data_IF_892200233157
#
_entry.id   IF_892200233157
#
_cell.length_a   1.000
_cell.length_b   1.000
_cell.length_c   1.000
_cell.angle_alpha   90.00
_cell.angle_beta   90.00
_cell.angle_gamma   90.00
#
_symmetry.space_group_name_H-M   'P 1'
#
loop_
_entity.id
_entity.type
_entity.pdbx_description
1 polymer ?
#
# COMPACT_ATOMS: atom_id res chain seq x y z
N UNK A 1 -55.60 -15.58 -47.33
CA UNK A 1 -55.45 -16.69 -46.69
C UNK A 1 -54.86 -17.96 -47.43
N UNK A 2 -53.75 -18.37 -46.92
CA UNK A 2 -52.66 -18.82 -45.31
C UNK A 2 -51.41 -18.01 -45.54
N UNK A 3 -51.03 -17.75 -44.65
CA UNK A 3 -50.79 -17.95 -42.80
C UNK A 3 -49.29 -19.15 -42.74
N UNK A 4 -48.54 -18.95 -41.75
CA UNK A 4 -47.32 -19.24 -41.66
C UNK A 4 -46.44 -21.02 -41.93
N UNK A 5 -45.11 -20.82 -41.18
CA UNK A 5 -44.65 -21.24 -40.38
C UNK A 5 -43.26 -21.11 -40.09
N UNK A 6 -42.44 -20.35 -39.15
CA UNK A 6 -41.88 -20.28 -37.78
C UNK A 6 -40.61 -21.30 -38.13
N UNK A 7 -39.26 -20.72 -38.30
CA UNK A 7 -38.13 -20.84 -37.90
C UNK A 7 -37.69 -21.13 -36.70
N UNK A 8 -38.08 -22.52 -35.75
CA UNK A 8 -38.25 -22.76 -34.44
C UNK A 8 -36.76 -22.27 -34.30
N UNK A 9 -36.01 -21.29 -33.43
CA UNK A 9 -34.66 -21.24 -32.63
C UNK A 9 -34.68 -22.11 -31.51
N UNK A 10 -33.75 -23.07 -31.87
CA UNK A 10 -33.56 -24.33 -31.05
C UNK A 10 -32.27 -23.58 -30.02
N UNK A 11 -32.51 -22.92 -28.97
CA UNK A 11 -31.81 -23.10 -28.09
C UNK A 11 -31.85 -23.85 -26.89
N UNK A 12 -30.86 -24.86 -27.34
CA UNK A 12 -30.69 -25.84 -26.39
C UNK A 12 -29.55 -25.11 -25.15
N UNK A 13 -30.68 -24.57 -24.12
CA UNK A 13 -29.44 -24.14 -23.00
C UNK A 13 -29.01 -25.84 -22.04
N UNK A 14 -28.12 -26.10 -22.51
CA UNK A 14 -27.24 -27.10 -21.66
C UNK A 14 -27.14 -26.44 -20.02
N UNK A 15 -27.84 -26.22 -19.33
CA UNK A 15 -27.59 -25.82 -17.92
C UNK A 15 -27.40 -27.28 -17.05
N UNK A 16 -25.97 -26.59 -17.49
CA UNK A 16 -24.99 -27.76 -16.22
C UNK A 16 -25.09 -27.02 -15.07
N UNK A 17 -26.31 -27.82 -13.91
CA UNK A 17 -26.44 -28.06 -12.90
C UNK A 17 -25.08 -28.45 -12.45
N UNK A 18 -23.67 -27.68 -12.31
CA UNK A 18 -22.98 -28.11 -11.50
C UNK A 18 -23.47 -27.50 -9.71
N UNK A 19 -23.48 -29.02 -8.84
CA UNK A 19 -23.55 -29.25 -7.32
C UNK A 19 -22.14 -28.41 -7.32
N UNK A 20 -22.53 -26.92 -7.31
CA UNK A 20 -21.43 -26.22 -6.10
C UNK A 20 -21.22 -27.31 -4.44
N UNK A 21 -20.82 -27.70 -4.01
CA UNK A 21 -20.14 -27.74 -3.06
C UNK A 21 -19.67 -26.64 -2.22
N UNK A 22 -20.67 -25.99 -1.58
CA UNK A 22 -20.05 -25.13 -0.57
C UNK A 22 -18.93 -25.56 0.45
N UNK A 23 -18.24 -25.44 -0.29
CA UNK A 23 -16.61 -25.68 0.47
C UNK A 23 -16.89 -24.05 1.31
N UNK A 24 -16.57 -24.20 2.74
CA UNK A 24 -16.79 -22.94 3.47
C UNK A 24 -15.00 -22.42 2.95
N UNK A 25 -14.76 -21.56 2.66
CA UNK A 25 -13.63 -20.22 2.28
C UNK A 25 -12.82 -20.80 3.42
N UNK A 26 -11.39 -20.64 3.35
CA UNK A 26 -10.75 -21.31 4.27
C UNK A 26 -10.95 -19.98 5.25
N UNK A 27 -10.29 -19.71 6.60
CA UNK A 27 -10.37 -19.13 7.57
C UNK A 27 -9.89 -17.73 7.50
N UNK A 28 -8.57 -17.43 6.69
CA UNK A 28 -8.50 -16.38 6.31
C UNK A 28 -9.09 -15.07 5.25
N UNK A 29 -9.98 -16.19 4.54
CA UNK A 29 -10.98 -15.57 3.47
C UNK A 29 -12.20 -15.17 4.22
N UNK A 30 -13.11 -15.59 5.66
CA UNK A 30 -13.68 -15.21 6.35
C UNK A 30 -13.60 -13.87 7.24
N UNK A 31 -14.64 -13.28 7.21
CA UNK A 31 -14.58 -12.23 8.33
C UNK A 31 -14.22 -12.80 9.97
N UNK A 32 -13.60 -11.88 10.61
CA UNK A 32 -12.86 -12.35 11.67
C UNK A 32 -13.68 -12.73 12.51
N UNK A 33 -14.63 -11.23 13.18
CA UNK A 33 -15.51 -10.61 13.80
C UNK A 33 -14.76 -9.70 14.54
N UNK A 34 -13.30 -9.48 14.19
CA UNK A 34 -12.61 -8.52 15.18
C UNK A 34 -11.94 -7.49 14.12
N UNK A 35 -12.06 -7.00 13.22
CA UNK A 35 -11.72 -5.83 12.08
C UNK A 35 -11.69 -5.17 12.91
N UNK A 36 -10.83 -4.45 12.51
CA UNK A 36 -10.25 -2.92 13.06
C UNK A 36 -11.18 -2.03 12.29
N UNK A 37 -11.98 -1.14 13.13
CA UNK A 37 -13.35 -0.56 12.44
C UNK A 37 -12.07 1.26 12.78
N UNK A 38 -12.77 2.38 11.76
CA UNK A 38 -12.06 3.66 12.23
C UNK A 38 -12.81 3.93 13.37
N UNK A 39 -12.10 4.87 14.50
CA UNK A 39 -12.22 5.04 15.45
C UNK A 39 -13.25 6.09 15.66
N UNK A 40 -13.54 6.82 16.71
CA UNK A 40 -14.86 8.18 16.85
C UNK A 40 -13.55 9.44 16.94
N UNK A 41 -13.91 10.76 16.47
CA UNK A 41 -13.01 11.38 16.34
C UNK A 41 -12.34 12.04 17.74
N UNK A 42 -13.04 11.80 18.64
CA UNK A 42 -12.73 11.61 20.00
C UNK A 42 -11.65 11.11 20.89
N UNK A 43 -11.54 9.98 20.21
CA UNK A 43 -10.87 8.63 20.22
C UNK A 43 -9.21 9.14 20.54
N UNK A 44 -9.03 8.95 22.14
CA UNK A 44 -7.37 9.40 22.41
C UNK A 44 -6.72 8.23 21.62
N UNK A 45 -5.52 8.59 21.37
CA UNK A 45 -4.50 8.07 20.24
C UNK A 45 -4.05 6.52 20.94
N UNK A 46 -3.68 6.93 22.22
CA UNK A 46 -3.02 5.78 22.32
C UNK A 46 -4.37 4.50 22.80
N UNK A 47 -5.85 5.18 23.40
CA UNK A 47 -6.69 4.15 23.71
C UNK A 47 -6.77 3.70 21.96
N UNK A 48 -6.71 4.20 20.95
CA UNK A 48 -7.06 3.50 19.57
C UNK A 48 -5.82 2.60 18.96
N UNK A 49 -4.57 2.48 19.74
CA UNK A 49 -3.56 1.79 19.92
C UNK A 49 -4.06 0.30 20.65
N UNK A 50 -4.30 0.99 21.72
CA UNK A 50 -4.59 -0.66 22.36
C UNK A 50 -5.62 -1.70 22.07
N UNK A 51 -6.87 -0.42 21.67
CA UNK A 51 -7.93 -1.44 20.89
C UNK A 51 -7.51 -2.20 19.87
N UNK A 52 -6.42 -1.65 19.05
CA UNK A 52 -6.37 -2.06 17.35
C UNK A 52 -5.33 -3.10 17.83
N UNK A 53 -4.47 -3.29 18.88
CA UNK A 53 -3.39 -4.21 19.17
C UNK A 53 -4.45 -5.11 19.33
N UNK A 54 -5.27 -5.62 20.59
CA UNK A 54 -6.62 -6.28 20.83
C UNK A 54 -6.90 -6.99 19.80
N UNK A 55 -7.77 -6.19 19.11
CA UNK A 55 -8.47 -6.51 17.64
C UNK A 55 -7.48 -7.22 16.67
N UNK A 56 -6.03 -7.28 16.58
CA UNK A 56 -5.37 -7.49 15.29
C UNK A 56 -4.96 -9.10 16.03
N UNK A 57 -4.46 -8.49 17.38
CA UNK A 57 -4.07 -10.51 18.14
C UNK A 57 -5.72 -11.15 18.06
N UNK A 58 -6.54 -10.76 18.26
CA UNK A 58 -7.83 -11.66 18.57
C UNK A 58 -8.42 -12.25 17.13
N UNK A 59 -8.11 -11.30 16.21
CA UNK A 59 -8.31 -11.57 14.59
C UNK A 59 -7.25 -12.98 14.13
N UNK A 60 -5.97 -12.80 14.26
CA UNK A 60 -4.95 -13.57 14.33
C UNK A 60 -5.19 -14.79 14.93
N UNK A 61 -5.39 -14.95 15.84
CA UNK A 61 -5.84 -16.22 16.95
C UNK A 61 -6.96 -16.82 17.05
N UNK A 62 -8.00 -16.15 15.91
CA UNK A 62 -8.92 -16.94 15.22
C UNK A 62 -8.41 -17.40 13.60
N UNK A 63 -8.02 -17.03 13.10
CA UNK A 63 -7.79 -17.36 11.82
C UNK A 63 -6.33 -18.65 11.66
N UNK A 64 -5.61 -18.33 12.34
CA UNK A 64 -4.35 -19.06 12.51
C UNK A 64 -4.10 -19.62 13.96
N UNK A 65 -3.58 -20.86 13.80
CA UNK A 65 -3.41 -21.94 15.29
C UNK A 65 -1.72 -21.34 14.90
N UNK A 66 -1.41 -21.86 15.97
CA UNK A 66 0.83 -21.73 16.50
C UNK A 66 0.74 -22.96 15.83
N UNK A 67 0.34 -23.86 15.43
CA UNK A 67 1.04 -25.46 14.36
C UNK A 67 0.89 -24.83 13.62
N UNK A 68 0.42 -24.01 12.95
CA UNK A 68 0.27 -23.82 11.65
C UNK A 68 0.18 -22.38 11.12
N UNK A 69 1.69 -21.63 11.37
CA UNK A 69 1.31 -20.35 10.55
C UNK A 69 2.46 -20.42 9.13
N UNK A 70 1.44 -20.15 8.74
CA UNK A 70 2.35 -19.52 7.35
C UNK A 70 3.18 -18.37 6.47
N UNK A 71 3.03 -18.27 7.98
CA UNK A 71 4.64 -16.94 7.77
C UNK A 71 5.86 -17.85 8.41
N UNK A 72 6.09 -19.30 8.43
CA UNK A 72 7.32 -20.12 9.33
C UNK A 72 7.18 -19.98 10.80
N UNK A 73 8.83 -20.67 11.17
CA UNK A 73 9.14 -20.65 12.53
C UNK A 73 9.28 -19.27 12.85
N UNK A 74 9.20 -18.29 12.34
CA UNK A 74 10.05 -16.83 12.04
C UNK A 74 9.66 -16.17 13.19
N UNK A 75 8.50 -16.29 12.42
CA UNK A 75 7.15 -15.39 13.86
C UNK A 75 6.44 -15.94 14.69
N UNK A 76 6.03 -15.16 15.72
CA UNK A 76 5.41 -16.16 16.48
C UNK A 76 3.88 -14.79 16.42
N UNK A 77 2.61 -15.06 16.72
CA UNK A 77 1.35 -14.42 16.40
C UNK A 77 1.88 -13.32 17.17
N UNK A 78 2.15 -13.05 17.86
CA UNK A 78 1.92 -11.48 18.97
C UNK A 78 3.41 -11.01 18.21
N UNK A 79 4.27 -11.43 17.73
CA UNK A 79 5.55 -10.59 16.42
C UNK A 79 4.82 -10.22 15.37
N UNK A 80 3.47 -10.73 14.55
CA UNK A 80 2.93 -10.61 13.47
C UNK A 80 1.94 -9.46 13.66
N UNK A 81 1.64 -9.79 14.76
CA UNK A 81 0.55 -8.85 15.50
C UNK A 81 0.76 -7.27 15.91
N UNK A 82 2.05 -7.20 16.51
CA UNK A 82 2.74 -6.40 16.63
C UNK A 82 3.49 -5.31 14.98
N UNK A 83 3.37 -6.32 14.26
CA UNK A 83 3.86 -6.01 12.82
C UNK A 83 2.78 -5.24 12.29
N UNK A 84 1.86 -6.03 12.17
CA UNK A 84 0.33 -5.39 11.40
C UNK A 84 -0.38 -4.38 12.05
N UNK A 85 0.03 -3.85 13.52
CA UNK A 85 -0.40 -2.99 14.41
C UNK A 85 -0.29 -1.70 14.02
N UNK A 86 -1.36 -0.79 14.75
CA UNK A 86 -0.99 0.77 14.64
C UNK A 86 -0.15 1.14 15.47
N UNK A 87 0.45 1.95 15.60
CA UNK A 87 2.07 2.09 16.24
C UNK A 87 2.31 3.94 16.22
N UNK A 88 2.62 4.52 17.14
CA UNK A 88 3.27 5.66 17.51
C UNK A 88 4.90 5.35 18.11
N UNK A 89 5.51 6.56 17.18
CA UNK A 89 7.15 6.76 17.83
C UNK A 89 6.92 8.33 18.14
N UNK A 90 7.74 8.45 19.06
CA UNK A 90 7.91 10.14 19.23
C UNK A 90 9.61 10.55 19.90
N UNK A 91 10.07 11.52 19.71
CA UNK A 91 10.72 12.33 20.26
C UNK A 91 10.62 13.07 20.73
N UNK A 92 10.83 13.55 22.42
CA UNK A 92 10.56 14.67 22.97
C UNK A 92 11.33 15.59 23.73
N UNK A 93 12.34 15.19 23.50
CA UNK A 93 13.87 15.37 24.03
C UNK A 93 14.42 16.86 23.76
N UNK A 94 14.04 17.06 22.46
CA UNK A 94 14.89 18.21 21.89
C UNK A 94 13.75 19.52 21.91
N UNK A 95 12.51 19.55 22.07
CA UNK A 95 11.65 20.52 22.54
C UNK A 95 11.55 21.32 23.20
N UNK A 96 11.78 22.72 22.21
CA UNK A 96 11.71 23.94 23.10
C UNK A 96 10.43 24.34 24.20
N UNK A 97 10.67 25.07 25.58
CA UNK A 97 9.84 25.24 26.19
C UNK A 97 8.44 25.92 25.36
N UNK A 98 7.09 25.74 25.60
CA UNK A 98 6.10 25.56 24.49
C UNK A 98 5.94 25.52 23.23
N UNK A 99 6.99 24.53 22.70
CA UNK A 99 7.17 24.59 21.41
C UNK A 99 6.55 22.77 20.99
N UNK A 100 5.74 22.59 20.19
CA UNK A 100 5.40 21.26 19.68
C UNK A 100 5.88 20.13 19.09
N UNK A 101 5.48 19.05 19.06
CA UNK A 101 6.50 18.33 17.77
C UNK A 101 5.88 18.82 16.45
N UNK A 102 6.86 18.03 15.69
CA UNK A 102 6.20 18.06 14.12
C UNK A 102 5.31 16.67 14.31
N UNK A 103 4.00 16.45 13.63
CA UNK A 103 3.87 15.64 12.87
C UNK A 103 4.23 14.95 12.11
N UNK A 104 3.99 13.66 12.02
CA UNK A 104 3.75 12.46 10.67
C UNK A 104 2.45 11.64 10.99
N UNK A 105 1.90 12.15 9.89
CA UNK A 105 1.05 10.82 9.65
C UNK A 105 1.39 10.00 8.55
N UNK A 106 1.28 8.68 9.33
CA UNK A 106 1.21 7.36 7.52
C UNK A 106 -0.03 6.80 7.75
N UNK A 107 0.26 6.35 5.97
CA UNK A 107 -1.13 5.97 5.43
C UNK A 107 -0.23 4.84 4.61
N UNK A 108 -0.71 3.51 5.34
CA UNK A 108 0.07 2.25 4.54
C UNK A 108 -1.37 2.20 3.18
N UNK A 109 -0.99 1.27 2.04
CA UNK A 109 -1.31 0.25 1.01
C UNK A 109 -3.00 -0.07 1.10
N UNK A 110 -3.24 -0.45 -0.29
CA UNK A 110 -4.77 -1.56 0.17
C UNK A 110 -3.99 -3.30 0.40
N UNK A 111 -4.27 -3.91 1.01
CA UNK A 111 -3.92 -4.74 1.86
C UNK A 111 -3.04 -4.93 2.47
N UNK A 112 -2.03 -3.81 2.73
CA UNK A 112 -0.44 -3.91 3.63
C UNK A 112 -1.09 -3.54 4.87
N UNK A 113 0.21 -2.92 5.57
CA UNK A 113 -0.44 -2.54 7.09
C UNK A 113 0.52 -1.40 7.52
N UNK A 114 0.86 -0.73 8.91
CA UNK A 114 1.74 -0.02 8.84
C UNK A 114 2.97 -0.13 8.82
N UNK A 115 3.12 -1.71 9.29
CA UNK A 115 4.92 -2.07 9.35
C UNK A 115 5.62 -1.30 7.65
N UNK A 116 5.24 -1.64 6.41
CA UNK A 116 5.68 -0.78 5.19
C UNK A 116 6.22 0.61 5.49
N UNK A 117 5.79 1.31 6.15
CA UNK A 117 5.87 2.66 6.34
C UNK A 117 7.01 2.61 7.84
N UNK A 118 7.17 1.59 8.56
CA UNK A 118 8.00 1.62 9.99
C UNK A 118 9.31 2.15 9.78
N UNK A 119 9.77 1.75 8.88
CA UNK A 119 11.30 2.63 8.53
C UNK A 119 11.23 4.21 8.32
N UNK A 120 10.43 4.52 7.71
CA UNK A 120 10.10 6.01 7.48
C UNK A 120 10.04 6.74 9.05
N UNK A 121 8.91 6.11 9.41
CA UNK A 121 8.37 6.95 10.87
C UNK A 121 9.86 6.73 11.87
N UNK A 122 10.81 5.82 12.10
CA UNK A 122 11.61 5.64 12.99
C UNK A 122 12.69 6.68 12.53
N UNK A 123 13.02 6.84 10.39
CA UNK A 123 14.09 7.63 10.49
C UNK A 123 13.54 9.11 10.84
N UNK A 124 12.02 9.78 10.00
CA UNK A 124 11.72 11.01 10.33
C UNK A 124 11.87 11.59 12.05
N UNK A 125 11.49 10.31 12.88
CA UNK A 125 11.49 10.94 14.64
C UNK A 125 13.34 10.91 14.96
N UNK A 126 13.71 10.23 14.62
CA UNK A 126 15.47 9.90 14.59
C UNK A 126 15.94 11.27 14.04
N UNK A 127 15.83 11.47 13.06
CA UNK A 127 15.95 12.79 12.21
C UNK A 127 15.70 14.31 13.37
N UNK A 128 14.94 14.51 13.64
CA UNK A 128 14.01 15.41 14.75
C UNK A 128 13.49 15.49 16.12
N UNK A 129 14.43 15.72 17.09
CA UNK A 129 14.74 15.38 18.37
C UNK A 129 13.14 15.88 19.55
N UNK A 130 12.32 16.85 18.37
CA UNK A 130 10.88 16.86 18.16
C UNK A 130 10.25 16.38 17.53
N UNK A 131 9.56 15.62 17.45
CA UNK A 131 8.83 15.19 16.55
C UNK A 131 7.71 13.68 17.10
N UNK A 132 6.61 13.63 16.52
CA UNK A 132 6.15 12.69 16.41
C UNK A 132 5.72 11.66 15.57
N UNK A 133 5.24 10.07 15.17
CA UNK A 133 5.15 9.52 13.98
C UNK A 133 4.03 8.78 14.54
N UNK A 134 2.79 8.75 13.60
CA UNK A 134 1.62 7.60 14.06
C UNK A 134 1.39 7.41 12.76
N UNK A 135 1.45 5.90 12.68
CA UNK A 135 0.70 4.79 11.64
C UNK A 135 -0.19 4.26 11.73
N UNK A 136 -1.56 4.69 11.02
CA UNK A 136 -3.04 4.32 10.66
C UNK A 136 -2.51 2.92 10.19
N UNK A 137 -3.44 1.99 11.09
CA UNK A 137 -4.10 0.72 10.70
C UNK A 137 -5.64 0.89 10.30
N UNK A 138 -5.50 1.05 8.41
CA UNK A 138 -7.02 1.52 7.75
C UNK A 138 -7.87 0.25 8.17
N UNK A 139 -9.00 0.26 8.20
CA UNK A 139 -10.23 -0.51 8.63
C UNK A 139 -10.30 -1.59 7.28
N UNK A 140 -10.34 -3.05 8.14
CA UNK A 140 -10.23 -4.42 7.36
C UNK A 140 -8.84 -4.82 7.24
N UNK A 141 -8.07 -3.95 7.56
CA UNK A 141 -5.91 -4.06 7.51
C UNK A 141 -5.71 -5.22 8.49
N UNK A 142 -4.57 -5.87 7.93
CA UNK A 142 -3.73 -5.95 9.42
C UNK A 142 -4.33 -7.22 10.07
N UNK A 143 -5.67 -7.57 9.94
CA UNK A 143 -6.47 -9.18 10.39
C UNK A 143 -6.15 -10.07 9.66
N UNK A 144 -7.58 -9.97 8.78
CA UNK A 144 -6.99 -11.45 7.52
C UNK A 144 -8.06 -10.49 6.45
N UNK A 145 -7.44 -11.28 5.14
CA UNK A 145 -8.58 -10.77 4.15
C UNK A 145 -10.17 -10.84 3.86
N UNK A 146 -10.34 -11.81 4.38
CA UNK A 146 -12.14 -11.73 4.96
C UNK A 146 -12.90 -10.65 5.47
N UNK A 147 -11.81 -9.77 6.34
CA UNK A 147 -12.57 -8.49 6.83
C UNK A 147 -12.28 -7.49 6.16
N UNK A 148 -11.01 -7.11 5.05
CA UNK A 148 -11.30 -6.14 4.13
C UNK A 148 -11.72 -6.26 2.93
N UNK A 149 -12.45 -7.53 2.82
CA UNK A 149 -13.18 -7.39 1.66
C UNK A 149 -15.06 -6.98 2.25
N UNK A 150 -15.13 -6.82 3.84
CA UNK A 150 -16.06 -5.84 4.51
C UNK A 150 -15.92 -4.51 4.60
N UNK A 151 -14.71 -4.05 4.42
CA UNK A 151 -14.05 -2.79 4.43
C UNK A 151 -14.75 -1.74 3.39
N UNK A 152 -15.23 -0.54 3.55
CA UNK A 152 -15.76 0.46 2.25
C UNK A 152 -14.73 1.88 2.36
N UNK A 153 -14.85 2.28 1.30
CA UNK A 153 -13.52 3.51 1.06
C UNK A 153 -14.02 4.09 1.93
N UNK A 154 -15.52 4.72 2.69
CA UNK A 154 -15.45 5.56 4.01
C UNK A 154 -15.55 5.47 5.08
N UNK A 155 -14.98 4.00 5.48
CA UNK A 155 -14.47 3.25 6.50
C UNK A 155 -13.17 4.39 6.39
N UNK A 156 -12.08 3.80 4.96
CA UNK A 156 -10.78 4.54 5.35
C UNK A 156 -10.25 6.12 4.98
N UNK A 157 -11.55 6.70 4.64
CA UNK A 157 -11.55 8.11 4.51
C UNK A 157 -11.97 8.49 6.18
N UNK A 158 -12.74 7.97 7.03
CA UNK A 158 -12.92 8.26 8.03
C UNK A 158 -11.96 7.91 9.22
N UNK A 159 -11.02 6.75 8.60
CA UNK A 159 -10.28 6.53 9.62
C UNK A 159 -8.69 7.60 8.99
N UNK A 160 -8.56 7.67 8.15
CA UNK A 160 -7.77 9.01 7.58
C UNK A 160 -7.88 10.30 8.27
N UNK A 161 -9.08 10.39 8.29
CA UNK A 161 -10.05 11.91 8.72
C UNK A 161 -9.57 11.89 10.60
N UNK A 162 -9.92 10.86 11.09
CA UNK A 162 -9.06 10.69 12.41
C UNK A 162 -7.55 10.24 12.93
N UNK A 163 -7.02 10.29 11.65
CA UNK A 163 -5.59 10.65 11.86
C UNK A 163 -5.21 11.60 11.87
N UNK A 164 -5.56 12.76 11.18
CA UNK A 164 -5.09 13.90 10.95
C UNK A 164 -5.65 14.88 12.71
N UNK A 165 -6.91 14.73 13.06
CA UNK A 165 -7.43 14.58 13.90
C UNK A 165 -7.11 14.49 15.37
N UNK A 166 -5.91 13.44 15.37
CA UNK A 166 -5.28 12.72 16.25
C UNK A 166 -4.42 13.72 17.21
N UNK A 167 -4.02 14.92 15.98
CA UNK A 167 -2.75 15.70 15.96
C UNK A 167 -3.11 17.15 16.38
N UNK A 168 -4.59 17.06 15.96
CA UNK A 168 -5.76 18.45 16.70
C UNK A 168 -4.88 19.05 18.04
N UNK A 169 -3.97 20.13 18.22
CA UNK A 169 -3.64 20.73 18.78
C UNK A 169 -2.13 20.17 20.06
N UNK A 170 -1.75 19.21 19.30
CA UNK A 170 -0.44 18.07 19.77
C UNK A 170 0.21 18.41 18.94
N UNK A 171 0.69 19.00 17.71
CA UNK A 171 1.98 19.69 17.19
C UNK A 171 1.91 21.08 16.04
N UNK A 172 2.97 21.81 16.11
CA UNK A 172 3.13 22.56 15.44
C UNK A 172 2.85 22.62 13.80
N UNK A 173 3.08 21.40 13.58
CA UNK A 173 2.91 21.27 12.18
C UNK A 173 2.76 19.84 11.42
N UNK A 174 1.76 19.17 10.38
CA UNK A 174 1.75 18.17 10.15
C UNK A 174 1.97 17.75 8.93
N UNK A 175 2.76 16.69 8.62
CA UNK A 175 2.87 16.33 7.33
C UNK A 175 2.17 14.97 7.28
N UNK A 176 1.64 14.41 6.02
CA UNK A 176 1.12 13.07 5.52
C UNK A 176 2.07 12.33 5.08
N UNK A 177 2.17 11.30 5.37
CA UNK A 177 2.98 10.19 4.04
C UNK A 177 2.04 8.99 4.12
N UNK A 178 2.02 9.24 2.65
CA UNK A 178 1.04 8.33 1.98
C UNK A 178 1.62 7.10 1.21
N UNK A 179 1.29 5.67 1.35
CA UNK A 179 2.00 4.75 0.20
C UNK A 179 1.14 4.25 -0.50
N UNK A 180 0.54 4.09 -2.33
CA UNK A 180 0.03 3.47 -2.43
C UNK A 180 -1.34 4.13 -2.19
N UNK A 181 -2.44 3.10 -2.13
CA UNK A 181 -3.94 3.53 -1.45
C UNK A 181 -4.11 4.84 -0.76
N UNK A 182 -3.25 4.63 0.22
CA UNK A 182 -2.79 5.39 1.25
C UNK A 182 -2.62 7.12 1.07
N UNK A 183 -1.86 7.20 -0.29
CA UNK A 183 -1.32 8.48 -0.67
C UNK A 183 -2.47 9.11 -1.61
N UNK A 184 -3.52 8.16 -2.18
CA UNK A 184 -4.43 8.45 -2.66
C UNK A 184 -5.61 8.96 -1.31
N UNK A 185 -5.59 8.15 -0.39
CA UNK A 185 -6.26 8.87 0.91
C UNK A 185 -5.49 10.33 1.43
N UNK A 186 -4.65 10.52 1.47
CA UNK A 186 -3.89 11.62 1.75
C UNK A 186 -4.24 13.33 0.91
N UNK A 187 -4.34 12.98 -0.31
CA UNK A 187 -4.90 13.59 -1.72
C UNK A 187 -6.59 13.46 -1.28
N UNK A 188 -7.21 12.95 -1.10
CA UNK A 188 -8.47 13.07 -0.71
C UNK A 188 -9.11 13.81 0.57
N UNK A 189 -8.37 13.54 1.10
CA UNK A 189 -8.66 14.09 2.40
C UNK A 189 -8.05 15.89 2.41
N UNK A 190 -7.00 16.26 1.40
CA UNK A 190 -6.62 17.61 1.47
C UNK A 190 -8.02 18.44 0.16
N UNK A 191 -7.88 17.53 -0.33
CA UNK A 191 -9.36 17.91 -1.66
C UNK A 191 -10.70 18.34 -0.66
N UNK A 192 -11.09 17.51 0.36
CA UNK A 192 -12.15 17.92 0.87
C UNK A 192 -11.66 18.87 2.01
N UNK A 193 -10.84 18.90 2.47
CA UNK A 193 -10.29 20.15 3.12
C UNK A 193 -10.49 21.83 2.65
N UNK A 194 -9.73 21.57 1.27
CA UNK A 194 -10.13 22.51 0.33
C UNK A 194 -11.73 23.02 0.31
N UNK A 195 -12.76 21.65 -0.55
CA UNK A 195 -13.75 22.11 -0.74
C UNK A 195 -14.79 22.71 0.24
N UNK A 196 -14.39 21.74 1.36
CA UNK A 196 -15.71 22.16 2.66
C UNK A 196 -15.13 23.18 3.39
N UNK A 197 -14.30 24.03 3.99
CA UNK A 197 -13.73 24.63 4.57
C UNK A 197 -13.64 24.71 5.92
N UNK A 198 -13.34 23.15 6.18
CA UNK A 198 -13.23 22.87 7.74
C UNK A 198 -13.59 21.19 7.84
N UNK A 199 -13.49 20.63 7.49
CA UNK A 199 -13.16 18.78 7.71
C UNK A 199 -12.54 18.78 8.71
N UNK A 200 -11.23 18.99 9.30
CA UNK A 200 -10.53 18.60 10.65
C UNK A 200 -9.80 19.89 11.26
N UNK A 201 -9.68 20.09 12.42
CA UNK A 201 -9.18 20.98 13.29
C UNK A 201 -7.61 20.90 13.12
N UNK A 202 -7.09 20.32 12.84
CA UNK A 202 -5.44 20.25 12.67
C UNK A 202 -5.52 20.17 10.87
N UNK A 203 -4.70 21.39 9.93
CA UNK A 203 -4.48 21.76 9.07
C UNK A 203 -2.94 20.90 8.59
N UNK A 204 -3.18 20.36 7.33
CA UNK A 204 -2.02 19.64 6.79
C UNK A 204 -1.06 20.39 6.10
N UNK A 205 0.40 20.62 6.63
CA UNK A 205 1.37 21.38 5.87
C UNK A 205 2.01 20.49 4.70
N UNK A 206 2.35 19.24 4.56
CA UNK A 206 2.74 19.38 3.61
C UNK A 206 2.48 17.58 3.19
N UNK A 207 3.18 16.69 2.02
CA UNK A 207 2.55 15.58 1.83
C UNK A 207 4.18 15.14 1.22
N UNK A 208 4.10 13.52 1.94
CA UNK A 208 5.35 12.70 1.35
C UNK A 208 4.53 11.89 0.50
N UNK A 209 4.35 11.47 -0.72
CA UNK A 209 3.78 10.36 -1.23
C UNK A 209 4.50 9.29 -1.94
N UNK A 210 4.71 8.01 -1.43
CA UNK A 210 5.27 7.02 -1.82
C UNK A 210 4.56 5.96 -2.77
N UNK A 211 5.03 5.65 -3.94
CA UNK A 211 3.91 5.30 -5.18
C UNK A 211 2.64 5.52 -5.36
N UNK A 212 2.01 6.99 -5.66
CA UNK A 212 1.06 7.35 -5.41
C UNK A 212 -0.17 6.69 -6.10
N UNK A 213 -0.62 6.13 -5.64
CA UNK A 213 -1.92 5.25 -6.28
C UNK A 213 -3.24 6.31 -7.08
N UNK A 214 -3.01 6.54 -8.45
CA UNK A 214 -3.77 7.48 -8.70
C UNK A 214 -4.36 7.42 -10.26
N UNK A 215 -4.15 6.30 -10.43
CA UNK A 215 -5.15 5.11 -11.97
C UNK A 215 -4.22 3.63 -11.42
N UNK A 216 -5.52 2.88 -12.16
CA UNK A 216 -5.33 2.20 -12.30
C UNK A 216 -4.82 1.28 -13.88
N UNK A 217 -4.20 0.21 -14.13
CA UNK A 217 -3.67 -0.40 -15.09
C UNK A 217 -4.74 -1.10 -15.49
N UNK A 218 -5.49 -0.74 -16.82
CA UNK A 218 -5.83 -1.33 -17.72
C UNK A 218 -7.48 -1.75 -17.37
N UNK A 219 -8.30 -2.53 -18.03
CA UNK A 219 -9.97 -2.32 -18.58
C UNK A 219 -10.82 -3.40 -17.30
N UNK A 220 -9.72 -4.52 -17.11
CA UNK A 220 -10.01 -5.28 -16.14
C UNK A 220 -10.34 -5.00 -14.71
N UNK A 221 -9.65 -4.52 -14.14
CA UNK A 221 -9.65 -3.81 -12.92
C UNK A 221 -10.54 -2.90 -12.78
N UNK A 222 -11.08 -2.01 -13.78
CA UNK A 222 -11.87 -0.92 -13.88
C UNK A 222 -13.07 -1.49 -14.01
N UNK A 223 -13.58 -2.78 -14.19
CA UNK A 223 -14.87 -3.63 -14.00
C UNK A 223 -15.23 -4.19 -12.35
N UNK A 224 -14.05 -4.23 -11.71
CA UNK A 224 -13.76 -4.86 -10.24
C UNK A 224 -15.50 -4.36 -9.32
N UNK A 225 -15.48 -2.87 -9.50
CA UNK A 225 -17.36 -2.53 -8.92
C UNK A 225 -18.01 -3.35 -9.23
N UNK A 226 -18.40 -4.27 -10.15
CA UNK A 226 -18.95 -5.13 -10.87
C UNK A 226 -19.03 -6.27 -11.15
N UNK A 227 -17.69 -6.85 -10.22
CA UNK A 227 -17.46 -8.15 -10.61
C UNK A 227 -17.38 -9.10 -9.23
N UNK A 228 -17.40 -7.82 -8.11
CA UNK A 228 -17.04 -8.45 -6.80
C UNK A 228 -18.48 -9.40 -6.39
N UNK A 229 -19.51 -9.19 -6.99
CA UNK A 229 -20.63 -9.86 -6.38
C UNK A 229 -20.58 -11.47 -7.17
N UNK A 230 -19.67 -11.51 -7.90
CA UNK A 230 -19.47 -12.86 -8.70
C UNK A 230 -18.16 -13.42 -8.33
N UNK A 231 -16.84 -12.49 -8.18
CA UNK A 231 -15.85 -13.46 -7.65
C UNK A 231 -15.14 -12.74 -6.83
N UNK A 232 -15.39 -13.08 -5.57
CA UNK A 232 -14.57 -11.99 -4.34
C UNK A 232 -12.84 -12.18 -3.97
N UNK A 233 -12.32 -13.19 -5.06
CA UNK A 233 -11.10 -13.30 -4.66
C UNK A 233 -10.47 -13.53 -6.15
N UNK A 234 -9.13 -12.68 -6.06
CA UNK A 234 -8.19 -12.77 -7.39
C UNK A 234 -6.67 -13.22 -6.85
N UNK A 235 -6.08 -14.67 -7.14
CA UNK A 235 -5.20 -14.77 -6.48
C UNK A 235 -5.11 -14.88 -4.58
N UNK A 236 -5.72 -16.26 -4.24
CA UNK A 236 -6.13 -16.96 -3.04
C UNK A 236 -4.21 -17.08 -2.69
N UNK A 237 -3.89 -16.69 -1.39
CA UNK A 237 -2.63 -17.61 -1.31
C UNK A 237 -2.65 -17.99 0.11
N UNK A 238 -1.34 -17.96 0.81
CA UNK A 238 -1.37 -18.88 2.10
C UNK A 238 -1.09 -18.13 2.77
N UNK A 239 -1.12 -16.83 3.09
CA UNK A 239 -0.73 -15.72 3.41
C UNK A 239 0.35 -15.44 4.52
N UNK A 240 2.13 -16.28 3.53
CA UNK A 240 2.96 -16.06 4.14
C UNK A 240 3.85 -14.97 4.46
N UNK A 241 3.39 -13.79 3.93
CA UNK A 241 3.94 -12.70 4.45
C UNK A 241 3.29 -12.14 5.59
N UNK A 242 4.33 -12.36 6.57
CA UNK A 242 3.65 -11.99 7.95
C UNK A 242 3.38 -10.35 8.29
N UNK A 243 3.62 -9.30 7.16
CA UNK A 243 3.50 -8.09 7.14
C UNK A 243 2.03 -7.48 6.42
N UNK A 244 1.50 -8.62 6.31
CA UNK A 244 0.36 -7.86 5.10
C UNK A 244 -0.53 -9.29 4.08
N UNK A 245 -1.37 -9.19 3.57
CA UNK A 245 -2.55 -10.27 2.98
C UNK A 245 -1.37 -10.33 1.47
N UNK A 246 -1.75 -11.29 1.06
CA UNK A 246 -1.17 -11.90 0.03
C UNK A 246 -2.60 -11.89 -0.98
N UNK A 247 -3.46 -12.81 -0.24
CA UNK A 247 -4.98 -12.91 -0.95
C UNK A 247 -5.34 -11.58 -1.43
N UNK A 248 -5.83 -11.11 -2.56
CA UNK A 248 -6.47 -10.21 -3.00
C UNK A 248 -7.70 -9.85 -3.02
N UNK A 249 -8.68 -8.77 -2.41
CA UNK A 249 -9.72 -8.78 -2.03
C UNK A 249 -10.34 -8.06 -3.28
N UNK A 250 -11.26 -8.70 -4.35
CA UNK A 250 -11.86 -7.76 -5.59
C UNK A 250 -13.01 -6.92 -4.59
N UNK A 251 -13.78 -7.12 -3.80
CA UNK A 251 -14.54 -6.31 -3.37
C UNK A 251 -13.52 -5.01 -2.91
N UNK A 252 -12.37 -5.50 -2.10
CA UNK A 252 -11.90 -4.12 -1.83
C UNK A 252 -10.88 -3.05 -2.96
N UNK A 253 -10.46 -3.75 -3.86
CA UNK A 253 -10.57 -3.41 -5.16
C UNK A 253 -11.31 -2.31 -5.97
N UNK A 254 -12.74 -3.10 -5.25
CA UNK A 254 -13.58 -2.14 -6.13
C UNK A 254 -14.23 -1.08 -5.49
N UNK A 255 -13.67 -1.20 -4.29
CA UNK A 255 -13.78 0.16 -3.37
C UNK A 255 -13.12 1.22 -3.61
N UNK A 256 -11.54 0.52 -3.28
CA UNK A 256 -10.66 1.77 -4.01
C UNK A 256 -10.82 2.14 -5.18
N UNK A 257 -10.97 1.47 -6.17
CA UNK A 257 -11.57 2.20 -7.72
C UNK A 257 -12.50 3.23 -7.28
N UNK A 258 -13.56 3.21 -6.55
CA UNK A 258 -14.90 4.19 -6.03
C UNK A 258 -14.17 5.59 -5.51
N UNK A 259 -12.99 4.73 -4.82
CA UNK A 259 -12.22 6.26 -4.46
C UNK A 259 -11.37 7.10 -5.35
N UNK A 260 -11.25 5.99 -6.27
CA UNK A 260 -9.99 6.99 -7.42
C UNK A 260 -11.49 7.71 -8.40
N UNK A 261 -12.24 6.77 -8.47
CA UNK A 261 -13.45 7.98 -9.45
C UNK A 261 -14.10 9.05 -8.99
N UNK A 262 -13.89 9.58 -7.01
CA UNK A 262 -14.20 10.30 -6.38
C UNK A 262 -13.18 11.63 -6.64
N UNK A 263 -11.71 11.06 -6.51
CA UNK A 263 -10.88 12.36 -6.92
C UNK A 263 -11.41 12.52 -8.21
N UNK A 264 -11.38 12.61 -9.39
CA UNK A 264 -11.34 13.39 -10.30
C UNK A 264 -10.09 14.55 -10.42
N UNK A 265 -9.04 14.24 -9.69
CA UNK A 265 -8.02 15.34 -9.63
C UNK A 265 -7.65 16.03 -11.17
N UNK A 266 -7.76 15.47 -12.26
CA UNK A 266 -7.35 15.72 -13.63
C UNK A 266 -8.46 17.40 -13.48
N UNK A 267 -8.94 17.67 -13.20
CA UNK A 267 -10.40 18.92 -12.48
C UNK A 267 -10.12 19.93 -11.66
N UNK A 268 -8.70 19.24 -11.28
CA UNK A 268 -8.72 20.06 -9.66
C UNK A 268 -7.20 21.44 -10.57
N UNK A 269 -7.61 22.77 -9.44
CA UNK A 269 -6.52 23.24 -9.23
C UNK A 269 -4.97 22.65 -8.35
N UNK A 270 -4.05 22.80 -8.79
CA UNK A 270 -3.09 22.71 -8.10
C UNK A 270 -3.72 22.50 -6.09
N UNK A 271 -2.62 21.57 -6.08
CA UNK A 271 -2.47 21.69 -4.33
C UNK A 271 -1.41 22.59 -3.62
N UNK A 272 -1.97 23.13 -3.13
CA UNK A 272 -1.66 24.81 -2.24
C UNK A 272 0.11 24.49 -1.12
N UNK A 273 0.04 22.72 -0.67
CA UNK A 273 1.04 22.88 0.05
C UNK A 273 2.28 21.84 -0.41
N UNK A 274 3.38 22.08 0.29
CA UNK A 274 4.46 21.13 -0.54
C UNK A 274 4.41 19.97 -0.40
N UNK A 275 4.93 18.94 -1.42
CA UNK A 275 4.22 17.87 -2.03
C UNK A 275 5.82 16.99 -2.68
N UNK A 276 6.38 16.04 -1.98
CA UNK A 276 7.37 15.24 -2.36
C UNK A 276 6.77 13.80 -2.84
N UNK A 277 7.10 13.43 -3.85
CA UNK A 277 6.49 11.78 -4.45
C UNK A 277 7.80 11.70 -4.83
N UNK A 278 7.47 9.86 -4.55
CA UNK A 278 8.59 8.73 -5.12
C UNK A 278 7.82 7.59 -5.83
N UNK A 279 9.02 8.04 -7.48
CA UNK A 279 7.60 7.38 -8.31
C UNK A 279 9.06 5.87 -8.84
N UNK A 280 8.54 4.88 -9.26
CA UNK A 280 9.34 3.75 -9.84
C UNK A 280 8.73 3.57 -11.21
N UNK A 281 9.76 3.74 -12.44
CA UNK A 281 9.54 3.91 -13.73
C UNK A 281 8.65 2.76 -13.98
N UNK A 282 9.12 1.34 -13.21
CA UNK A 282 8.93 -0.14 -13.70
C UNK A 282 7.41 -0.35 -12.75
N UNK A 283 6.53 0.40 -12.55
CA UNK A 283 5.55 0.00 -11.23
C UNK A 283 4.51 -0.16 -11.68
N UNK A 284 4.45 -1.66 -12.11
CA UNK A 284 2.97 -2.51 -12.58
C UNK A 284 1.62 -2.04 -11.83
N UNK A 285 1.74 -2.03 -10.20
CA UNK A 285 0.56 -2.07 -9.88
C UNK A 285 -0.18 -0.91 -9.70
N UNK A 286 0.58 0.50 -10.28
CA UNK A 286 -0.60 1.57 -10.08
C UNK A 286 -0.05 2.37 -11.36
N UNK A 287 -1.14 3.03 -12.11
CA UNK A 287 -0.84 3.68 -13.61
C UNK A 287 0.59 4.93 -13.14
N UNK A 288 2.08 4.57 -13.40
CA UNK A 288 2.93 5.31 -13.26
C UNK A 288 2.51 6.92 -14.35
N UNK A 289 1.97 6.60 -15.50
CA UNK A 289 1.72 7.73 -16.20
C UNK A 289 1.08 9.05 -15.84
N UNK A 290 -0.60 7.93 -15.00
CA UNK A 290 -1.74 8.98 -13.87
C UNK A 290 -0.17 9.60 -12.85
N UNK A 291 0.49 9.17 -12.16
CA UNK A 291 1.46 9.71 -11.08
C UNK A 291 2.59 10.76 -11.89
N UNK A 292 3.00 10.31 -12.91
CA UNK A 292 3.82 11.88 -13.50
C UNK A 292 2.76 12.71 -14.15
N UNK A 293 1.54 12.47 -14.81
CA UNK A 293 0.72 13.38 -14.88
C UNK A 293 0.24 14.76 -13.53
N UNK A 294 -0.22 13.65 -12.96
CA UNK A 294 -0.06 14.69 -11.83
C UNK A 294 0.38 15.42 -10.90
N UNK A 295 1.82 15.12 -10.77
CA UNK A 295 3.31 15.30 -10.37
C UNK A 295 3.57 16.86 -11.21
N UNK A 296 2.96 16.73 -12.55
CA UNK A 296 3.01 17.39 -13.46
C UNK A 296 2.19 18.78 -13.22
N UNK A 297 0.94 18.56 -13.10
CA UNK A 297 -0.35 19.57 -14.09
C UNK A 297 -0.95 20.11 -12.08
N UNK A 298 -0.89 19.02 -11.18
CA UNK A 298 -1.56 19.33 -9.92
C UNK A 298 -0.83 19.57 -9.03
N UNK A 299 0.45 19.53 -8.97
CA UNK A 299 1.28 20.30 -7.79
C UNK A 299 1.83 21.74 -8.65
N UNK A 300 2.07 22.62 -7.19
CA UNK A 300 3.00 23.65 -7.79
C UNK A 300 4.50 23.52 -7.76
N UNK A 301 5.02 24.04 -9.50
CA UNK A 301 6.52 24.19 -9.71
C UNK A 301 7.31 24.13 -8.40
N UNK A 302 6.96 25.09 -7.42
CA UNK A 302 7.92 26.44 -6.86
C UNK A 302 7.98 25.14 -5.62
N UNK A 303 6.92 24.36 -5.35
CA UNK A 303 6.79 23.58 -3.89
C UNK A 303 6.49 21.85 -4.16
N UNK A 304 7.13 21.56 -5.49
CA UNK A 304 7.46 20.00 -5.83
C UNK A 304 8.52 19.45 -5.81
N UNK A 305 8.43 18.24 -5.52
CA UNK A 305 9.63 17.21 -5.94
C UNK A 305 9.42 15.52 -6.00
N UNK A 306 10.10 15.21 -6.87
CA UNK A 306 9.48 13.93 -7.84
C UNK A 306 11.39 13.46 -7.50
N UNK A 307 11.06 12.12 -6.75
CA UNK A 307 12.18 11.02 -6.66
C UNK A 307 11.97 10.10 -7.88
N UNK A 308 12.58 9.91 -9.33
CA UNK A 308 12.49 9.08 -10.15
C UNK A 308 12.75 7.89 -10.32
N UNK A 309 12.70 6.66 -9.79
CA UNK A 309 13.91 5.19 -9.99
C UNK A 309 13.43 5.15 -11.60
N UNK A 310 14.70 4.85 -11.93
CA UNK A 310 14.60 5.12 -13.38
C UNK A 310 15.23 3.24 -13.63
N UNK A 311 14.23 2.48 -14.35
CA UNK A 311 15.14 1.10 -14.80
C UNK A 311 14.66 1.23 -16.26
N UNK A 312 14.94 2.17 -17.11
CA UNK A 312 14.76 2.36 -18.79
C UNK A 312 13.32 1.77 -18.66
N UNK A 313 12.44 1.53 -18.12
CA UNK A 313 10.97 0.92 -18.59
C UNK A 313 9.82 2.09 -18.78
N UNK A 314 9.51 3.15 -18.70
CA UNK A 314 9.14 4.22 -18.64
C UNK A 314 10.35 5.56 -18.67
N UNK A 315 9.81 6.52 -19.76
CA UNK A 315 10.90 8.05 -19.60
C UNK A 315 10.32 8.47 -18.69
N UNK A 316 10.78 9.31 -17.71
CA UNK A 316 10.83 10.52 -16.70
C UNK A 316 10.02 11.29 -17.12
N UNK A 317 9.09 12.07 -16.18
CA UNK A 317 8.37 13.58 -17.08
C UNK A 317 9.25 14.51 -17.18
N UNK A 318 8.75 15.17 -18.40
CA UNK A 318 9.68 16.08 -18.75
C UNK A 318 8.88 17.84 -18.10
N UNK A 319 9.16 18.00 -16.73
CA UNK A 319 9.01 19.13 -16.14
C UNK A 319 9.78 19.39 -14.74
N UNK A 320 9.60 20.39 -14.45
CA UNK A 320 10.59 20.86 -13.04
C UNK A 320 10.11 20.11 -11.97
N UNK A 321 11.55 20.10 -10.63
CA UNK A 321 11.40 19.18 -9.78
C UNK A 321 11.96 17.96 -9.68
N UNK A 322 12.32 17.15 -11.00
CA UNK A 322 12.30 15.51 -11.21
C UNK A 322 13.90 15.56 -10.65
N UNK A 323 13.51 14.33 -10.39
CA UNK A 323 15.51 14.00 -9.78
C UNK A 323 15.44 12.69 -10.56
N UNK A 324 16.34 11.98 -11.37
CA UNK A 324 16.39 10.81 -11.36
C UNK A 324 17.57 10.16 -10.73
N UNK A 325 17.00 8.75 -10.53
CA UNK A 325 18.43 7.80 -9.63
C UNK A 325 18.11 6.70 -10.84
N UNK A 326 19.29 6.25 -11.21
CA UNK A 326 19.64 5.06 -11.84
C UNK A 326 19.34 3.69 -11.40
N UNK A 327 18.59 3.12 -11.80
CA UNK A 327 18.55 1.76 -10.75
C UNK A 327 19.51 1.35 -10.88
N UNK A 328 20.52 0.82 -12.29
CA UNK A 328 21.54 0.18 -12.17
C UNK A 328 22.57 0.13 -11.32
N UNK A 329 22.71 1.22 -10.70
CA UNK A 329 24.03 1.89 -9.50
C UNK A 329 23.52 1.08 -8.27
N UNK A 330 23.43 -0.43 -8.02
CA UNK A 330 23.16 -0.69 -6.94
C UNK A 330 24.34 -1.92 -6.85
N UNK A 331 24.30 -2.70 -5.37
CA UNK A 331 24.99 -3.84 -4.96
C UNK A 331 24.19 -4.88 -4.65
N UNK A 332 22.54 -4.75 -5.08
CA UNK A 332 21.73 -5.54 -4.47
C UNK A 332 21.02 -6.54 -5.64
N UNK A 333 21.98 -6.84 -6.76
CA UNK A 333 20.92 -7.52 -7.95
C UNK A 333 19.78 -6.99 -8.53
N UNK A 334 19.68 -5.78 -8.24
CA UNK A 334 18.33 -5.33 -8.07
C UNK A 334 18.17 -4.37 -9.86
N UNK A 335 17.08 -5.21 -10.71
CA UNK A 335 17.12 -4.45 -11.94
C UNK A 335 15.95 -3.15 -11.66
N UNK A 336 15.13 -3.38 -10.95
CA UNK A 336 13.80 -2.83 -10.81
C UNK A 336 13.41 -2.57 -9.62
N UNK A 337 12.89 -1.28 -9.75
CA UNK A 337 12.02 -1.30 -8.10
C UNK A 337 10.17 -1.70 -8.19
N UNK A 338 9.80 -2.49 -7.72
CA UNK A 338 8.62 -2.95 -7.99
C UNK A 338 7.91 -2.03 -7.14
N UNK A 339 6.54 -1.98 -6.85
CA UNK A 339 5.10 -1.22 -6.28
C UNK A 339 5.63 -1.65 -4.83
N UNK A 340 6.12 -2.34 -4.10
CA UNK A 340 6.25 -2.98 -2.93
C UNK A 340 7.66 -2.91 -2.17
N UNK A 341 8.22 -2.53 -3.41
CA UNK A 341 10.19 -1.97 -3.33
C UNK A 341 10.58 -0.89 -3.10
N UNK A 342 9.79 0.09 -2.25
CA UNK A 342 10.38 1.81 -2.29
C UNK A 342 10.66 2.17 -0.44
N UNK A 343 9.90 1.82 -0.03
CA UNK A 343 9.72 2.28 1.45
C UNK A 343 10.38 1.19 3.15
N UNK A 344 10.97 0.43 2.66
CA UNK A 344 11.73 -0.23 3.21
C UNK A 344 13.51 -0.67 2.95
N UNK A 345 14.40 -0.82 3.67
CA UNK A 345 15.70 -0.31 3.76
C UNK A 345 15.93 -1.92 3.40
N UNK A 346 17.14 -2.10 2.78
CA UNK A 346 17.89 -3.63 2.28
C UNK A 346 18.11 -4.76 3.72
N UNK A 347 17.92 -3.68 4.94
CA UNK A 347 18.41 -4.36 6.30
C UNK A 347 17.27 -4.64 6.97
N UNK A 348 16.34 -4.68 6.07
CA UNK A 348 15.10 -4.86 7.25
C UNK A 348 14.44 -6.33 7.02
N UNK A 349 14.62 -6.96 8.32
CA UNK A 349 14.27 -8.45 8.69
C UNK A 349 13.49 -9.21 7.48
N UNK A 350 12.05 -8.50 7.04
CA UNK A 350 11.19 -9.31 6.79
C UNK A 350 11.30 -9.07 5.47
N UNK A 351 11.06 -8.05 4.72
CA UNK A 351 11.57 -7.03 3.47
C UNK A 351 12.95 -7.41 2.65
N UNK A 352 13.87 -6.88 3.47
CA UNK A 352 15.36 -6.82 2.77
C UNK A 352 16.08 -7.93 2.20
N UNK A 353 17.46 -7.54 1.40
CA UNK A 353 17.80 -7.82 0.98
C UNK A 353 17.97 -9.18 1.32
N UNK A 354 18.22 -9.57 2.38
CA UNK A 354 18.30 -11.42 3.59
C UNK A 354 17.28 -11.28 4.20
N UNK A 355 15.89 -10.46 3.97
CA UNK A 355 14.55 -10.90 4.71
C UNK A 355 14.28 -11.88 4.96
N UNK A 356 13.20 -12.45 5.23
CA UNK A 356 12.46 -13.80 5.55
C UNK A 356 11.41 -14.00 4.40
N UNK A 357 11.35 -12.80 4.06
CA UNK A 357 10.02 -13.10 3.15
C UNK A 357 10.72 -12.86 1.75
N UNK A 358 9.92 -13.52 1.24
CA UNK A 358 10.33 -13.99 -0.40
C UNK A 358 9.14 -13.83 -1.72
N UNK A 359 8.96 -12.61 -2.36
CA UNK A 359 8.20 -12.29 -3.17
C UNK A 359 8.00 -13.05 -4.40
N UNK A 360 7.28 -14.40 -4.83
CA UNK A 360 7.42 -15.54 -5.64
C UNK A 360 6.19 -14.90 -6.17
N UNK A 361 5.40 -14.58 -6.15
CA UNK A 361 3.84 -14.65 -6.50
C UNK A 361 3.60 -14.69 -7.80
N UNK A 362 4.21 -14.19 -8.78
CA UNK A 362 4.38 -13.78 -10.16
C UNK A 362 4.17 -15.50 -10.57
N UNK A 363 4.95 -16.29 -10.10
CA UNK A 363 4.97 -17.65 -10.29
C UNK A 363 3.76 -18.74 -10.14
N UNK A 364 3.41 -19.45 -10.94
CA UNK A 364 2.06 -20.63 -10.18
C UNK A 364 2.71 -20.84 -9.04
N UNK A 365 1.44 -21.25 -8.46
CA UNK A 365 1.22 -21.86 -6.89
C UNK A 365 2.09 -22.91 -6.73
N UNK A 366 1.85 -23.80 -7.46
CA UNK A 366 2.44 -24.87 -7.69
C UNK A 366 3.34 -26.04 -8.23
N UNK A 367 4.22 -24.23 -8.85
CA UNK A 367 5.11 -24.25 -9.80
C UNK A 367 6.59 -24.92 -8.94
N UNK A 368 7.23 -25.38 -10.02
CA UNK A 368 9.19 -25.54 -9.11
C UNK A 368 9.41 -24.43 -9.35
N UNK A 369 9.69 -23.34 -10.32
CA UNK A 369 10.16 -21.93 -10.06
C UNK A 369 9.79 -20.97 -9.22
N UNK A 370 8.62 -20.90 -8.76
CA UNK A 370 7.79 -20.72 -7.25
C UNK A 370 8.87 -21.21 -5.91
N UNK A 371 8.50 -22.36 -5.96
CA UNK A 371 9.65 -23.46 -4.88
C UNK A 371 11.16 -22.70 -5.09
N UNK A 372 11.81 -22.94 -6.24
CA UNK A 372 13.20 -22.51 -6.12
C UNK A 372 13.46 -20.58 -5.91
N UNK A 373 12.40 -19.75 -6.41
CA UNK A 373 12.29 -18.84 -5.78
C UNK A 373 12.48 -18.47 -4.37
N UNK A 374 11.51 -18.63 -4.08
CA UNK A 374 11.22 -19.16 -2.04
C UNK A 374 11.92 -19.24 -1.25
N UNK A 375 13.56 -20.68 -2.18
CA UNK A 375 14.55 -21.10 -1.18
C UNK A 375 15.76 -20.28 -1.34
N UNK A 376 15.65 -19.37 -1.99
CA UNK A 376 16.73 -18.06 -2.32
C UNK A 376 17.73 -19.17 -3.16
N UNK A 377 19.02 -18.21 -4.12
CA UNK A 377 19.79 -18.69 -4.49
C UNK A 377 20.80 -17.52 -4.74
N UNK A 378 21.96 -17.81 -5.20
CA UNK A 378 22.96 -16.60 -5.46
C UNK A 378 22.94 -15.91 -6.62
N UNK A 379 21.79 -16.88 -7.64
CA UNK A 379 21.39 -16.66 -9.45
C UNK A 379 20.05 -15.03 -9.22
N UNK A 380 19.08 -15.52 -8.42
CA UNK A 380 18.20 -14.69 -8.28
C UNK A 380 18.22 -13.06 -8.09
N UNK A 381 17.78 -12.38 -9.89
CA UNK A 381 17.52 -10.82 -9.78
C UNK A 381 16.18 -10.24 -9.20
N UNK A 382 16.36 -9.49 -8.79
CA UNK A 382 15.55 -8.71 -8.46
C UNK A 382 14.62 -7.13 -9.07
N UNK A 383 13.56 -7.35 -9.52
CA UNK A 383 12.68 -6.14 -10.49
C UNK A 383 11.41 -6.56 -10.57
N UNK A 384 10.07 -5.65 -11.18
CA UNK A 384 9.30 -5.77 -11.20
C UNK A 384 8.99 -7.09 -12.50
N UNK A 385 7.42 -6.86 -12.53
CA UNK A 385 7.06 -8.98 -13.00
C UNK A 385 7.26 -9.12 -14.80
N UNK A 386 7.59 -7.50 -15.31
CA UNK A 386 8.09 -7.29 -16.93
C UNK A 386 9.32 -7.67 -17.23
N UNK A 387 9.88 -7.79 -16.38
CA UNK A 387 11.35 -8.80 -16.53
C UNK A 387 11.21 -10.45 -16.76
N UNK A 388 10.35 -10.61 -16.28
CA UNK A 388 10.04 -12.19 -16.20
C UNK A 388 10.07 -12.76 -17.82
N UNK A 389 9.56 -11.84 -18.58
CA UNK A 389 9.49 -12.18 -19.87
C UNK A 389 10.69 -12.40 -20.42
N UNK A 390 11.74 -11.35 -20.64
CA UNK A 390 13.26 -10.83 -21.26
C UNK A 390 14.08 -11.88 -20.45
N UNK A 391 13.80 -11.61 -18.94
CA UNK A 391 14.90 -12.94 -18.30
C UNK A 391 14.43 -14.17 -19.10
N UNK A 392 13.44 -14.89 -19.45
CA UNK A 392 13.44 -16.21 -19.67
C UNK A 392 14.08 -16.28 -21.27
N UNK A 393 14.29 -15.38 -21.94
CA UNK A 393 14.70 -15.16 -22.79
C UNK A 393 16.22 -15.71 -23.00
N UNK A 394 16.72 -14.60 -22.31
CA UNK A 394 18.20 -13.89 -22.43
C UNK A 394 18.89 -14.79 -21.24
N UNK A 395 18.16 -15.35 -19.75
CA UNK A 395 19.47 -15.96 -18.77
C UNK A 395 18.09 -17.09 -18.19
N UNK A 396 17.67 -18.39 -19.18
CA UNK A 396 16.88 -18.99 -18.36
C UNK A 396 16.39 -19.59 -17.22
N UNK A 397 17.97 -19.69 -16.75
CA UNK A 397 17.97 -20.36 -15.19
C UNK A 397 18.19 -19.50 -14.84
N UNK A 398 17.85 -18.07 -14.78
CA UNK A 398 17.78 -16.97 -13.69
C UNK A 398 16.46 -16.25 -13.02
N UNK A 399 16.20 -17.02 -11.81
CA UNK A 399 15.06 -16.50 -11.29
C UNK A 399 14.81 -14.87 -10.95
N UNK A 400 13.13 -14.61 -11.05
CA UNK A 400 13.12 -13.04 -10.48
C UNK A 400 12.38 -13.31 -9.21
N UNK A 401 13.06 -12.28 -8.15
CA UNK A 401 11.88 -12.24 -6.70
C UNK A 401 11.45 -10.85 -7.35
N UNK A 402 10.65 -10.63 -6.99
CA UNK A 402 9.73 -9.26 -7.06
C UNK A 402 10.21 -8.12 -5.86
N UNK A 403 11.15 -7.01 -6.13
CA UNK A 403 12.01 -6.58 -5.57
C UNK A 403 10.58 -5.60 -4.44
N UNK A 404 11.65 -6.26 -2.76
CA UNK A 404 10.47 -5.94 -1.56
C UNK A 404 11.09 -4.96 -0.68
N UNK A 405 12.37 -4.18 -1.30
CA UNK A 405 13.26 -3.33 -0.65
C UNK A 405 13.77 -2.40 -1.42
N UNK A 406 13.81 -1.22 -1.05
CA UNK A 406 14.62 -0.19 -1.77
C UNK A 406 16.22 -0.20 -1.69
N UNK A 407 17.20 -0.82 -2.57
CA UNK A 407 18.51 -0.26 -2.56
C UNK A 407 19.15 0.82 -2.24
N UNK A 408 18.51 2.20 -2.24
CA UNK A 408 18.89 3.66 -2.90
C UNK A 408 17.74 4.31 -1.63
N UNK A 409 17.67 3.57 -0.41
CA UNK A 409 16.54 3.86 0.87
C UNK A 409 17.29 5.69 1.80
N UNK A 410 18.38 5.07 2.22
CA UNK A 410 19.09 6.23 2.99
C UNK A 410 19.16 7.50 1.80
N UNK A 411 19.40 7.13 0.20
CA UNK A 411 19.63 8.82 -0.56
C UNK A 411 18.01 9.03 -0.53
N UNK A 412 16.99 8.01 -0.65
CA UNK A 412 15.91 8.39 -0.49
C UNK A 412 15.34 9.65 0.71
N UNK A 413 15.55 8.77 1.76
CA UNK A 413 15.08 9.52 3.06
C UNK A 413 15.93 10.99 3.31
N UNK A 414 17.19 10.75 2.84
CA UNK A 414 17.94 12.12 3.18
C UNK A 414 17.18 12.97 2.30
N UNK A 415 17.02 12.78 0.91
CA UNK A 415 16.02 13.66 0.51
C UNK A 415 14.87 14.32 0.79
N UNK A 416 14.17 13.40 1.63
CA UNK A 416 12.66 13.49 2.26
C UNK A 416 13.30 14.18 3.49
N UNK A 417 14.27 14.01 4.18
CA UNK A 417 14.72 14.76 5.63
C UNK A 417 14.96 16.74 5.08
N UNK A 418 15.50 16.49 3.64
CA UNK A 418 16.09 18.00 3.05
C UNK A 418 14.94 18.45 2.95
N UNK A 419 14.00 18.04 2.71
CA UNK A 419 12.35 18.45 1.60
C UNK A 419 11.86 19.07 3.00
N UNK A 420 11.88 18.36 3.89
CA UNK A 420 11.01 18.63 5.16
C UNK A 420 11.84 19.74 6.05
N UNK A 421 13.21 20.40 5.48
CA UNK A 421 13.87 20.91 6.23
C UNK A 421 14.61 20.85 7.64
N UNK A 422 15.36 19.78 7.84
CA UNK A 422 15.60 18.87 8.90
C UNK A 422 17.24 18.25 9.17
N UNK A 423 17.92 19.14 7.63
CA UNK A 423 19.46 18.55 7.45
C UNK A 423 20.46 19.74 8.73
#
# INVERSE_FOLDING_TARGET
>A
MPISKTARLNLTAVILLTLVACSEDPAHLQPTGFAVSAPELATPFDQYLEQSHTQVSSALQRTFTEDQLPFGETYSLAEVAAMRSPFQLESRSGCAPGQRPKGFLLLHGLSDSPYLLSAMARDLVAADNCAVARALLLPGHGTAPGDLAQATRRDWQQAARYGVESFAGEVDSLTLVGYSAGATLAIDLLNRQRESGNVVDQQVDSLILMSPALGLPGFTVRLSPYLGWLVRWTGIEQERDAAKYESFSVPAGGQFYRLLQELEWQQWQPLDVPVMMVVSDADETVSVPDAAQFFCQQLSPDSRQLLWYDSAALQAPDCSGVTRVDVSANDYRVQSLSHVGLTLPPEDPHYGFQGFYRQCLHYAAESEQRQQCQQDDDSSLFGERHLLESLGIEQPDTLLRRTTFNPFYDDMMSQILRFLGQE
#
